data_IF_620441151438
#
_entry.id   IF_620441151438
#
_cell.length_a   1.000
_cell.length_b   1.000
_cell.length_c   1.000
_cell.angle_alpha   90.00
_cell.angle_beta   90.00
_cell.angle_gamma   90.00
#
_symmetry.space_group_name_H-M   'P 1'
#
loop_
_entity.id
_entity.type
_entity.pdbx_description
1 polymer ?
#
# COMPACT_ATOMS: atom_id res chain seq x y z
N UNK A 1 54.98 6.81 50.00
CA UNK A 1 53.63 7.51 51.12
C UNK A 1 52.83 8.17 49.86
N UNK A 2 51.70 7.54 49.85
CA UNK A 2 50.58 8.22 48.84
C UNK A 2 50.78 7.45 47.66
N UNK A 3 50.40 6.64 46.76
CA UNK A 3 49.41 6.95 45.31
C UNK A 3 48.37 7.39 45.30
N UNK A 4 48.19 7.69 43.78
CA UNK A 4 46.88 8.36 43.55
C UNK A 4 46.47 7.28 42.58
N UNK A 5 45.03 6.53 42.91
CA UNK A 5 44.52 6.22 42.58
C UNK A 5 43.93 6.34 40.79
N UNK A 6 44.32 5.98 39.66
CA UNK A 6 43.66 5.74 38.02
C UNK A 6 42.27 5.22 38.44
N UNK A 7 40.97 6.13 38.20
CA UNK A 7 40.01 6.13 37.93
C UNK A 7 40.05 5.13 36.26
N UNK A 8 39.98 4.23 36.31
CA UNK A 8 39.59 3.52 34.89
C UNK A 8 38.17 3.81 34.03
N UNK A 9 37.89 4.97 33.78
CA UNK A 9 36.46 5.25 32.37
C UNK A 9 36.50 3.83 31.98
N UNK A 10 35.35 3.44 32.93
CA UNK A 10 34.85 2.21 31.75
C UNK A 10 34.43 2.81 30.79
N UNK A 11 34.50 3.12 29.78
CA UNK A 11 33.66 3.46 28.25
C UNK A 11 32.90 1.88 27.70
N UNK A 12 31.88 1.59 28.28
CA UNK A 12 31.20 0.77 27.95
C UNK A 12 30.55 1.62 26.49
N UNK A 13 30.72 0.98 25.59
CA UNK A 13 30.30 1.16 24.33
C UNK A 13 29.30 0.10 24.22
N UNK A 14 27.96 0.56 24.31
CA UNK A 14 26.74 -0.67 24.30
C UNK A 14 26.57 -1.16 22.62
N UNK A 15 27.32 -2.08 22.52
CA UNK A 15 26.99 -2.67 21.10
C UNK A 15 26.35 -2.63 20.70
N UNK A 16 25.17 -1.63 20.05
CA UNK A 16 24.23 -1.79 19.37
C UNK A 16 24.04 -2.94 18.42
N UNK A 17 22.55 -3.98 18.55
CA UNK A 17 22.97 -4.97 18.16
C UNK A 17 21.94 -4.76 17.22
N UNK A 18 23.00 -4.58 15.68
CA UNK A 18 22.49 -4.39 13.99
C UNK A 18 21.44 -5.70 14.39
N UNK A 19 20.48 -5.05 13.26
CA UNK A 19 19.08 -6.03 13.26
C UNK A 19 19.38 -6.80 11.83
N UNK A 20 19.05 -8.12 11.81
CA UNK A 20 19.20 -9.08 10.62
C UNK A 20 18.44 -8.31 9.22
N UNK A 21 18.54 -8.60 8.66
CA UNK A 21 17.82 -8.21 7.44
C UNK A 21 16.31 -8.59 7.29
N UNK A 22 15.16 -6.66 7.21
CA UNK A 22 14.34 -6.92 7.19
C UNK A 22 13.91 -7.09 6.07
N UNK A 23 14.57 -6.84 4.49
CA UNK A 23 13.90 -7.11 3.27
C UNK A 23 14.60 -8.11 3.04
N UNK A 24 14.62 -9.38 2.48
CA UNK A 24 15.62 -10.34 2.27
C UNK A 24 15.45 -10.71 0.85
N UNK A 25 13.94 -9.69 0.27
CA UNK A 25 13.65 -10.75 -1.51
C UNK A 25 12.82 -9.79 -1.57
N UNK A 26 13.12 -9.60 -3.17
CA UNK A 26 12.36 -7.85 -3.63
C UNK A 26 11.10 -8.66 -4.18
N UNK A 27 10.51 -9.97 -4.02
CA UNK A 27 9.08 -10.10 -4.09
C UNK A 27 8.38 -9.68 -2.57
N UNK A 28 9.16 -9.25 -1.43
CA UNK A 28 8.19 -9.25 -0.31
C UNK A 28 7.77 -7.36 -0.37
N UNK A 29 6.86 -7.57 -1.20
CA UNK A 29 6.04 -6.24 -1.71
C UNK A 29 4.80 -6.67 -1.95
N UNK A 30 4.30 -5.39 -2.14
CA UNK A 30 2.61 -5.73 -2.60
C UNK A 30 2.34 -6.03 -4.02
N UNK A 31 1.49 -7.06 -4.63
CA UNK A 31 1.43 -6.97 -5.59
C UNK A 31 0.92 -5.99 -6.66
N UNK A 32 0.58 -4.67 -6.15
CA UNK A 32 -0.14 -3.43 -6.96
C UNK A 32 1.26 -2.53 -7.45
N UNK A 33 2.33 -3.09 -6.85
CA UNK A 33 3.31 -2.65 -7.18
C UNK A 33 3.77 -2.72 -8.51
N UNK A 34 4.03 -4.22 -8.23
CA UNK A 34 4.18 -4.74 -9.91
C UNK A 34 3.15 -4.52 -10.62
N UNK A 35 2.06 -4.27 -10.61
CA UNK A 35 1.24 -4.58 -11.56
C UNK A 35 0.90 -2.97 -12.17
N UNK A 36 1.37 -1.75 -11.33
CA UNK A 36 1.12 -0.36 -12.02
C UNK A 36 2.44 -0.28 -12.41
N UNK A 37 3.67 -0.63 -11.94
CA UNK A 37 5.13 -0.62 -13.06
C UNK A 37 5.23 -1.44 -14.05
N UNK A 38 4.29 -2.50 -14.25
CA UNK A 38 3.82 -2.83 -15.41
C UNK A 38 3.70 -1.78 -16.55
N UNK A 39 2.41 -1.38 -16.50
CA UNK A 39 1.86 -0.05 -16.63
C UNK A 39 2.72 0.96 -17.68
N UNK A 40 3.42 1.47 -16.13
CA UNK A 40 4.55 2.62 -16.18
C UNK A 40 5.93 2.38 -17.54
N UNK A 41 6.25 0.65 -17.46
CA UNK A 41 7.28 0.09 -18.25
C UNK A 41 6.84 0.03 -19.64
N UNK A 42 5.57 0.26 -20.02
CA UNK A 42 4.93 0.15 -21.27
C UNK A 42 4.65 1.44 -21.80
N UNK A 43 4.50 2.18 -20.76
CA UNK A 43 3.89 3.53 -21.38
C UNK A 43 4.01 5.12 -20.92
N UNK A 44 5.02 4.87 -19.67
CA UNK A 44 5.33 6.24 -19.22
C UNK A 44 6.45 6.02 -18.76
N UNK A 45 7.35 5.70 -19.62
CA UNK A 45 9.01 5.44 -19.12
C UNK A 45 9.62 7.03 -18.66
N UNK A 46 9.19 7.60 -19.10
CA UNK A 46 9.70 9.37 -18.99
C UNK A 46 9.59 10.06 -18.01
N UNK A 47 8.44 9.58 -17.46
CA UNK A 47 8.47 10.11 -15.84
C UNK A 47 8.90 9.89 -14.77
N UNK A 48 9.28 11.01 -14.24
CA UNK A 48 10.06 10.99 -12.67
C UNK A 48 9.11 11.38 -11.88
N UNK A 49 9.18 10.35 -10.48
CA UNK A 49 8.50 10.95 -9.08
C UNK A 49 8.94 11.23 -8.42
N UNK A 50 8.38 11.93 -7.32
CA UNK A 50 8.97 12.37 -6.14
C UNK A 50 7.96 12.10 -5.19
N UNK A 51 8.66 10.85 -4.05
CA UNK A 51 8.00 10.82 -3.23
C UNK A 51 8.56 10.90 -1.47
N UNK A 52 7.35 11.15 -0.76
CA UNK A 52 7.71 11.95 0.75
C UNK A 52 7.04 11.20 1.81
N UNK A 53 7.78 10.68 2.71
CA UNK A 53 7.28 10.05 4.24
C UNK A 53 6.97 11.07 4.81
N UNK A 54 5.77 10.21 5.41
CA UNK A 54 4.85 11.47 6.38
C UNK A 54 4.59 10.08 8.09
N UNK A 55 4.87 10.83 9.24
CA UNK A 55 4.25 10.09 10.03
C UNK A 55 3.19 10.76 10.39
N UNK A 56 1.46 10.39 10.64
CA UNK A 56 0.56 10.89 11.21
C UNK A 56 0.44 10.51 12.65
N UNK A 57 0.89 10.00 14.03
CA UNK A 57 1.04 9.55 15.11
C UNK A 57 1.66 11.25 15.25
N UNK A 58 1.01 11.89 16.57
CA UNK A 58 1.94 12.81 17.23
C UNK A 58 2.59 12.10 18.06
N UNK A 59 3.51 12.86 18.37
CA UNK A 59 4.57 12.35 19.48
C UNK A 59 5.85 11.34 19.01
N UNK A 60 5.89 11.27 17.65
CA UNK A 60 6.87 10.00 17.01
C UNK A 60 7.40 10.44 17.22
N UNK A 61 9.17 10.00 17.78
CA UNK A 61 10.67 10.79 17.64
C UNK A 61 11.18 9.21 17.15
N UNK A 62 11.82 9.57 16.22
CA UNK A 62 13.37 8.65 15.60
C UNK A 62 14.26 9.31 16.66
N UNK A 63 15.46 8.36 17.21
CA UNK A 63 16.53 8.77 17.30
C UNK A 63 17.68 8.36 16.17
N UNK A 64 18.86 8.63 16.29
CA UNK A 64 19.85 8.65 15.68
C UNK A 64 20.15 7.28 15.76
N UNK A 65 19.71 6.31 16.08
CA UNK A 65 20.32 4.58 16.10
C UNK A 65 19.67 4.54 15.42
N UNK A 66 18.28 4.58 15.38
CA UNK A 66 17.08 4.46 14.72
C UNK A 66 17.50 4.46 13.02
N UNK A 67 17.97 6.05 12.61
CA UNK A 67 18.12 6.38 11.24
C UNK A 67 19.49 5.89 10.54
N UNK A 68 20.34 5.00 11.77
CA UNK A 68 21.33 4.50 11.18
C UNK A 68 20.56 3.21 10.82
N UNK A 69 20.23 2.56 11.36
CA UNK A 69 19.54 1.33 11.16
C UNK A 69 18.98 1.48 10.03
N UNK A 70 18.31 2.14 9.84
CA UNK A 70 17.09 2.63 8.83
C UNK A 70 18.28 2.64 7.29
N UNK A 71 19.09 3.38 7.63
CA UNK A 71 20.40 3.34 6.27
C UNK A 71 20.73 2.36 6.49
N UNK A 72 21.39 1.23 7.16
CA UNK A 72 21.93 0.12 6.99
C UNK A 72 21.33 -0.94 6.37
N UNK A 73 19.75 -0.77 6.39
CA UNK A 73 18.47 -1.74 6.10
C UNK A 73 18.35 -0.98 4.56
N UNK A 74 18.29 -0.42 4.18
CA UNK A 74 18.34 0.38 2.92
C UNK A 74 19.27 -0.07 1.97
N UNK A 75 20.42 0.08 2.62
CA UNK A 75 21.70 -0.16 2.06
C UNK A 75 22.03 -1.85 1.42
N UNK A 76 21.26 -2.27 2.64
CA UNK A 76 21.19 -4.21 2.35
C UNK A 76 20.25 -4.26 0.89
N UNK A 77 18.87 -3.90 1.09
CA UNK A 77 18.20 -3.49 -0.13
C UNK A 77 18.57 -3.22 -0.97
N UNK A 78 19.09 -2.11 -1.33
CA UNK A 78 19.67 -1.67 -2.67
C UNK A 78 20.51 -2.96 -3.09
N UNK A 79 21.30 -3.52 -1.88
CA UNK A 79 22.28 -4.95 -3.14
C UNK A 79 21.63 -5.66 -3.43
N UNK A 80 20.26 -6.10 -3.19
CA UNK A 80 19.41 -7.64 -3.64
C UNK A 80 19.49 -7.36 -5.14
N UNK A 81 18.87 -8.70 -5.83
CA UNK A 81 18.69 -8.71 -6.77
C UNK A 81 17.32 -9.99 -6.94
N UNK A 82 16.55 -9.80 -8.43
CA UNK A 82 15.45 -10.68 -8.24
C UNK A 82 16.39 -12.18 -8.76
N UNK A 83 16.46 -13.13 -7.52
CA UNK A 83 16.78 -14.50 -8.34
C UNK A 83 15.67 -15.21 -9.19
N UNK A 84 16.32 -16.47 -10.01
CA UNK A 84 15.62 -16.77 -11.09
C UNK A 84 14.02 -17.52 -10.82
N UNK A 85 14.07 -17.72 -9.39
CA UNK A 85 12.91 -19.03 -9.41
C UNK A 85 11.73 -17.60 -9.00
N UNK A 86 12.43 -16.58 -8.11
CA UNK A 86 11.16 -15.24 -8.28
C UNK A 86 10.70 -15.03 -9.41
N UNK A 87 11.28 -14.58 -10.26
CA UNK A 87 10.92 -14.25 -11.89
C UNK A 87 10.20 -15.32 -12.62
N UNK A 88 10.60 -16.56 -12.53
CA UNK A 88 9.65 -17.52 -12.28
C UNK A 88 8.51 -17.97 -11.91
N UNK A 89 7.92 -17.62 -10.91
CA UNK A 89 7.31 -16.67 -10.19
C UNK A 89 6.41 -16.17 -10.80
N UNK A 90 6.92 -14.44 -10.98
CA UNK A 90 6.53 -13.39 -11.29
C UNK A 90 5.89 -13.95 -12.33
N UNK A 91 7.11 -14.52 -13.77
CA UNK A 91 6.09 -15.28 -15.06
C UNK A 91 4.98 -16.04 -15.46
N UNK A 92 4.26 -16.90 -14.05
CA UNK A 92 3.22 -17.79 -13.83
C UNK A 92 2.44 -16.87 -13.46
N UNK A 93 2.30 -15.67 -13.04
CA UNK A 93 1.05 -15.01 -12.77
C UNK A 93 0.46 -14.15 -13.97
N UNK A 94 -0.88 -14.80 -14.32
CA UNK A 94 -1.51 -14.50 -16.14
C UNK A 94 -0.78 -13.34 -16.55
N UNK A 95 -0.92 -12.54 -15.88
CA UNK A 95 -1.22 -10.74 -16.43
C UNK A 95 0.27 -10.07 -16.00
N UNK A 96 1.08 -11.10 -15.56
CA UNK A 96 2.53 -10.58 -15.67
C UNK A 96 3.20 -10.81 -16.95
N UNK A 97 3.44 -9.73 -17.59
CA UNK A 97 4.02 -9.97 -19.17
C UNK A 97 5.38 -10.19 -19.25
N UNK A 98 5.82 -11.27 -19.94
CA UNK A 98 7.46 -11.85 -20.26
C UNK A 98 8.18 -10.46 -20.20
N UNK A 99 8.49 -9.57 -21.11
CA UNK A 99 9.24 -8.56 -21.11
C UNK A 99 9.31 -7.70 -19.90
N UNK A 100 8.44 -7.34 -19.32
CA UNK A 100 8.20 -6.88 -17.91
C UNK A 100 9.16 -7.83 -17.13
N UNK A 101 8.98 -8.83 -17.13
CA UNK A 101 10.00 -9.78 -16.11
C UNK A 101 11.36 -9.59 -16.18
N UNK A 102 11.63 -9.48 -17.71
CA UNK A 102 13.43 -9.56 -18.74
C UNK A 102 13.51 -7.92 -18.21
N UNK A 103 12.95 -6.90 -18.06
CA UNK A 103 13.22 -5.72 -17.64
C UNK A 103 13.59 -5.92 -15.47
N UNK A 104 12.60 -6.59 -15.19
CA UNK A 104 12.60 -6.54 -13.62
C UNK A 104 13.99 -7.43 -13.50
N UNK A 105 14.25 -8.43 -14.16
CA UNK A 105 16.11 -9.30 -14.01
C UNK A 105 17.20 -8.30 -14.73
N UNK A 106 17.06 -7.00 -14.72
CA UNK A 106 17.64 -5.84 -14.83
C UNK A 106 17.91 -4.92 -13.66
N UNK A 107 16.64 -4.94 -13.23
CA UNK A 107 16.52 -4.02 -12.42
C UNK A 107 16.84 -4.13 -10.92
N UNK A 108 17.29 -3.45 -10.13
CA UNK A 108 17.45 -3.59 -8.95
C UNK A 108 16.79 -1.91 -8.04
N UNK A 109 16.58 -1.81 -7.22
CA UNK A 109 16.71 -0.73 -6.17
C UNK A 109 17.90 -0.05 -5.90
N UNK A 110 18.29 1.24 -6.20
CA UNK A 110 19.26 2.10 -6.58
C UNK A 110 18.98 3.01 -5.32
N UNK A 111 20.28 3.11 -4.52
CA UNK A 111 20.73 3.79 -3.11
C UNK A 111 20.61 5.30 -3.07
N UNK A 112 20.73 5.66 -4.41
CA UNK A 112 21.03 7.37 -4.62
C UNK A 112 19.92 7.93 -4.54
N UNK A 113 18.39 6.86 -5.37
CA UNK A 113 16.89 7.83 -5.47
C UNK A 113 16.34 8.12 -4.09
N UNK A 114 17.35 7.41 -2.54
CA UNK A 114 16.90 7.92 -1.80
C UNK A 114 17.55 8.44 -0.12
N UNK A 115 16.80 9.43 -0.17
CA UNK A 115 17.07 10.78 0.88
C UNK A 115 16.86 10.59 2.01
N UNK A 116 17.45 10.30 3.43
CA UNK A 116 17.15 9.98 4.92
C UNK A 116 17.85 11.47 5.44
N UNK A 117 17.38 11.52 6.87
CA UNK A 117 17.69 12.08 7.42
C UNK A 117 16.64 12.53 9.22
N UNK A 118 17.00 13.68 9.77
CA UNK A 118 15.96 13.53 11.36
C UNK A 118 16.07 15.23 10.98
N UNK A 119 14.77 15.70 11.48
CA UNK A 119 14.61 17.72 12.13
C UNK A 119 14.94 17.45 13.07
N UNK A 120 14.90 18.29 13.29
CA UNK A 120 15.41 19.54 14.76
C UNK A 120 14.53 18.05 15.96
N UNK A 121 13.39 18.03 15.49
CA UNK A 121 12.43 17.48 16.55
C UNK A 121 12.10 16.10 16.44
N UNK A 122 13.43 15.46 15.86
CA UNK A 122 13.02 13.61 15.52
C UNK A 122 12.19 13.37 14.80
N UNK A 123 11.56 14.12 14.18
CA UNK A 123 11.05 13.47 13.00
C UNK A 123 11.84 12.89 11.25
N UNK A 124 11.44 11.91 11.69
CA UNK A 124 11.86 11.02 10.25
C UNK A 124 11.71 11.81 8.87
N UNK A 125 12.88 12.56 8.20
CA UNK A 125 12.90 13.19 6.91
C UNK A 125 13.34 12.07 5.76
N UNK A 126 12.10 11.61 5.31
CA UNK A 126 12.82 10.20 4.16
C UNK A 126 12.23 10.57 2.72
N UNK A 127 12.76 10.53 1.74
CA UNK A 127 12.40 11.06 0.39
C UNK A 127 12.88 9.91 -0.96
N UNK A 128 12.17 9.86 -1.71
CA UNK A 128 12.36 8.74 -3.25
C UNK A 128 12.14 9.88 -4.22
N UNK A 129 13.07 10.05 -5.10
CA UNK A 129 13.03 11.07 -6.24
C UNK A 129 14.15 10.20 -7.53
N UNK A 130 13.32 9.77 -8.57
CA UNK A 130 14.35 9.34 -9.47
C UNK A 130 13.05 9.05 -10.88
N UNK A 131 13.41 8.32 -12.02
CA UNK A 131 12.28 7.70 -12.70
C UNK A 131 11.34 6.49 -11.94
N UNK A 132 9.85 7.44 -12.68
CA UNK A 132 9.06 6.33 -11.66
C UNK A 132 8.70 5.01 -11.94
N UNK A 133 8.84 4.65 -12.84
CA UNK A 133 9.18 2.96 -12.75
C UNK A 133 9.68 2.46 -12.04
N UNK A 134 10.93 2.77 -11.15
CA UNK A 134 12.03 2.66 -10.54
C UNK A 134 11.79 3.40 -8.52
N UNK A 135 11.05 4.78 -9.07
CA UNK A 135 11.23 5.14 -7.29
C UNK A 135 9.95 4.79 -6.66
N UNK A 136 8.42 4.38 -7.28
CA UNK A 136 7.60 3.97 -6.73
C UNK A 136 7.61 2.41 -6.26
N UNK A 137 8.74 1.64 -6.33
CA UNK A 137 8.99 0.42 -5.88
C UNK A 137 9.93 0.13 -3.86
N UNK A 138 10.18 1.59 -4.61
CA UNK A 138 10.37 1.59 -2.86
C UNK A 138 9.55 1.75 -1.49
N UNK A 139 8.20 2.00 -1.85
CA UNK A 139 7.11 2.80 -1.25
C UNK A 139 6.97 1.83 0.01
N UNK A 140 6.76 0.32 -0.02
CA UNK A 140 6.44 -0.87 0.83
C UNK A 140 8.03 -1.27 1.55
N UNK A 141 9.07 -1.29 0.51
CA UNK A 141 10.11 -2.07 1.64
C UNK A 141 10.82 -0.81 2.79
N UNK A 142 10.31 0.62 2.18
CA UNK A 142 11.07 1.43 3.01
C UNK A 142 9.84 1.48 4.29
N UNK A 143 8.55 1.53 4.09
CA UNK A 143 7.66 1.77 5.34
C UNK A 143 8.23 0.54 6.23
N UNK A 144 8.23 -1.11 5.23
CA UNK A 144 8.49 -1.86 6.48
C UNK A 144 9.66 -1.83 7.30
N UNK A 145 10.66 -1.32 6.27
CA UNK A 145 12.04 -1.10 7.45
C UNK A 145 11.55 0.02 8.52
N UNK A 146 11.32 1.00 8.22
CA UNK A 146 10.88 2.05 9.21
C UNK A 146 9.93 1.38 10.59
N UNK A 147 8.92 1.05 10.18
CA UNK A 147 7.83 0.35 10.49
C UNK A 147 8.88 -0.76 11.84
N UNK A 148 9.58 -1.80 11.31
CA UNK A 148 9.98 -2.82 12.14
C UNK A 148 11.00 -2.62 12.65
N UNK A 149 12.47 -1.42 12.46
CA UNK A 149 12.85 -0.82 13.26
C UNK A 149 12.43 -0.07 14.63
N UNK A 150 11.64 0.75 14.08
CA UNK A 150 11.06 1.63 15.56
C UNK A 150 10.42 0.72 16.20
N UNK A 151 9.63 -0.65 15.93
CA UNK A 151 8.73 -1.34 17.33
C UNK A 151 10.07 -1.95 17.61
N UNK A 152 11.31 -2.29 17.06
CA UNK A 152 12.62 -3.13 17.45
C UNK A 152 13.04 -2.27 18.43
N UNK A 153 13.30 -1.41 18.12
CA UNK A 153 14.58 -0.25 19.02
C UNK A 153 13.53 0.48 20.25
N UNK A 154 12.47 0.54 19.67
CA UNK A 154 11.60 1.78 21.14
C UNK A 154 10.41 0.53 21.98
N UNK A 155 10.65 -0.80 21.57
CA UNK A 155 9.68 -1.38 22.80
C UNK A 155 10.25 -2.11 22.74
N UNK A 156 10.05 -3.26 24.10
CA UNK A 156 10.40 -4.48 24.18
C UNK A 156 9.40 -5.65 23.62
N UNK A 157 9.95 -5.51 22.41
CA UNK A 157 10.06 -6.51 21.18
C UNK A 157 8.90 -7.88 21.75
N UNK A 158 9.55 -8.89 22.50
CA UNK A 158 8.82 -9.93 22.83
C UNK A 158 7.67 -9.95 23.71
N UNK A 159 7.09 -8.47 24.08
CA UNK A 159 6.20 -8.23 24.84
C UNK A 159 5.21 -8.17 24.12
N UNK A 160 5.67 -7.11 22.65
CA UNK A 160 4.90 -7.32 21.40
C UNK A 160 4.05 -7.88 20.83
N UNK A 161 5.03 -8.89 20.54
CA UNK A 161 4.62 -9.88 19.50
C UNK A 161 3.49 -11.36 20.54
N UNK A 162 3.84 -11.52 21.61
CA UNK A 162 3.44 -12.21 22.61
C UNK A 162 1.83 -11.43 22.38
N UNK A 163 1.48 -10.25 22.52
CA UNK A 163 0.59 -9.63 22.66
C UNK A 163 -0.40 -9.82 21.02
N UNK A 164 0.12 -9.82 20.34
CA UNK A 164 -0.33 -9.86 18.99
C UNK A 164 -0.40 -11.46 18.56
N UNK A 165 0.16 -12.57 19.28
CA UNK A 165 -0.27 -13.73 18.75
C UNK A 165 -1.17 -13.95 19.69
N UNK A 166 -1.47 -13.76 20.79
CA UNK A 166 -2.87 -13.63 21.22
C UNK A 166 -4.32 -13.40 20.66
N UNK A 167 -4.02 -12.14 20.05
CA UNK A 167 -4.96 -11.69 19.34
C UNK A 167 -5.24 -11.74 18.14
N UNK A 168 -4.45 -12.49 17.63
CA UNK A 168 -4.64 -13.52 16.41
C UNK A 168 -5.27 -14.58 16.84
N UNK A 169 -4.72 -15.75 17.48
CA UNK A 169 -5.67 -16.48 18.21
C UNK A 169 -6.79 -16.38 18.18
N UNK A 170 -7.03 -15.40 18.75
CA UNK A 170 -9.28 -15.61 19.55
C UNK A 170 -9.36 -14.94 18.18
N UNK A 171 -8.93 -13.66 17.12
CA UNK A 171 -9.38 -13.69 15.77
C UNK A 171 -9.48 -15.23 14.71
N UNK A 172 -8.87 -16.28 15.03
CA UNK A 172 -8.55 -17.51 14.01
C UNK A 172 -9.86 -18.63 15.17
N UNK A 173 -10.04 -17.98 16.44
CA UNK A 173 -11.08 -18.49 17.04
C UNK A 173 -12.62 -18.10 16.25
N UNK A 174 -13.06 -16.98 16.15
CA UNK A 174 -13.66 -16.38 16.12
C UNK A 174 -14.37 -17.35 15.03
N UNK A 175 -12.96 -16.83 13.75
CA UNK A 175 -13.73 -17.37 12.26
C UNK A 175 -14.45 -19.07 12.63
N UNK A 176 -13.00 -19.85 13.49
CA UNK A 176 -13.82 -21.00 13.17
C UNK A 176 -14.87 -21.51 13.94
N UNK A 177 -15.26 -20.62 14.89
CA UNK A 177 -16.69 -20.39 15.61
C UNK A 177 -18.11 -20.15 14.72
N UNK A 178 -17.98 -19.90 13.53
CA UNK A 178 -18.57 -19.43 12.87
C UNK A 178 -19.33 -17.71 12.81
N UNK A 179 -18.74 -16.92 14.06
CA UNK A 179 -18.71 -15.48 14.36
C UNK A 179 -18.48 -14.38 12.97
N UNK A 180 -17.37 -14.94 12.29
CA UNK A 180 -17.17 -14.64 10.93
C UNK A 180 -17.20 -15.06 9.56
N UNK A 181 -18.54 -14.87 9.30
CA UNK A 181 -18.48 -15.51 7.70
C UNK A 181 -17.79 -15.13 6.09
N UNK A 182 -17.28 -13.84 6.06
CA UNK A 182 -16.88 -13.23 5.28
C UNK A 182 -15.35 -13.77 4.81
N UNK A 183 -15.10 -13.49 3.71
CA UNK A 183 -13.63 -13.98 3.32
C UNK A 183 -13.47 -13.02 2.86
N UNK A 184 -11.39 -12.78 3.14
CA UNK A 184 -10.67 -11.36 3.35
C UNK A 184 -9.18 -11.76 2.21
N UNK A 185 -8.83 -10.65 1.87
CA UNK A 185 -7.29 -10.86 1.97
C UNK A 185 -6.33 -9.92 3.11
N UNK A 186 -5.18 -10.63 3.08
CA UNK A 186 -4.21 -9.72 3.87
C UNK A 186 -3.63 -8.54 3.17
N UNK A 187 -3.51 -7.25 3.75
CA UNK A 187 -3.15 -6.06 2.88
C UNK A 187 -2.07 -5.85 4.22
N UNK A 188 -1.45 -6.16 4.65
CA UNK A 188 -0.48 -5.64 6.07
C UNK A 188 0.55 -5.39 6.05
N UNK A 189 1.04 -5.70 4.40
CA UNK A 189 2.73 -5.46 4.57
C UNK A 189 3.48 -3.89 5.04
N UNK A 190 2.43 -2.94 4.40
CA UNK A 190 3.05 -1.54 4.56
C UNK A 190 3.56 -1.20 6.07
N UNK A 191 2.85 -1.85 7.19
CA UNK A 191 2.65 -1.26 8.20
C UNK A 191 2.85 -2.86 9.44
N UNK A 192 3.55 -3.58 8.84
CA UNK A 192 3.46 -5.41 9.66
C UNK A 192 4.61 -5.21 11.28
N UNK A 193 4.24 -5.66 12.22
CA UNK A 193 5.13 -5.25 13.35
C UNK A 193 6.51 -5.69 12.51
N UNK A 194 6.59 -7.22 12.21
CA UNK A 194 8.05 -7.31 11.44
C UNK A 194 7.87 -8.40 10.47
N UNK A 195 8.69 -8.73 9.41
CA UNK A 195 8.49 -9.97 8.27
C UNK A 195 8.24 -11.07 9.00
N UNK A 196 8.65 -11.20 10.13
CA UNK A 196 9.04 -13.15 10.44
C UNK A 196 7.32 -12.96 11.46
N UNK A 197 6.99 -12.14 11.71
CA UNK A 197 5.48 -11.99 12.48
C UNK A 197 4.40 -11.92 11.42
N UNK A 198 4.28 -11.56 10.51
CA UNK A 198 3.48 -11.23 9.17
C UNK A 198 3.38 -12.63 8.03
N UNK A 199 4.90 -13.13 8.59
CA UNK A 199 4.75 -14.76 8.24
C UNK A 199 4.38 -15.66 8.56
N UNK A 200 4.29 -15.62 10.18
CA UNK A 200 3.47 -16.31 11.36
C UNK A 200 1.71 -16.47 11.15
N UNK A 201 1.46 -14.54 10.31
CA UNK A 201 0.26 -14.60 10.57
C UNK A 201 -0.71 -14.92 8.99
N UNK A 202 0.27 -14.69 8.26
CA UNK A 202 -0.28 -15.46 6.46
C UNK A 202 -0.67 -16.59 7.19
N UNK A 203 0.71 -17.28 7.04
CA UNK A 203 0.51 -18.71 7.65
C UNK A 203 -0.39 -19.33 8.11
N UNK A 204 -0.67 -18.74 9.60
CA UNK A 204 -1.77 -19.17 10.12
C UNK A 204 -3.26 -18.98 9.80
N UNK A 205 -3.36 -18.05 8.83
CA UNK A 205 -4.53 -17.41 8.38
C UNK A 205 -4.86 -18.87 7.57
N UNK A 206 -4.07 -18.82 6.53
CA UNK A 206 -3.90 -19.58 5.28
C UNK A 206 -4.22 -21.24 5.89
N UNK A 207 -3.69 -21.75 6.91
CA UNK A 207 -4.08 -23.06 6.82
C UNK A 207 -5.02 -23.50 8.24
N UNK A 208 -5.28 -22.37 9.40
CA UNK A 208 -6.43 -22.10 10.61
C UNK A 208 -7.13 -22.07 9.93
N UNK A 209 -7.91 -21.24 9.08
CA UNK A 209 -9.38 -20.43 8.74
C UNK A 209 -9.53 -21.07 7.36
N UNK A 210 -10.87 -20.77 6.71
CA UNK A 210 -11.49 -20.88 5.44
C UNK A 210 -11.68 -19.61 4.92
N UNK A 211 -10.83 -18.63 5.70
CA UNK A 211 -11.88 -16.72 5.11
C UNK A 211 -10.80 -16.25 4.55
N UNK A 212 -9.29 -16.88 4.53
CA UNK A 212 -8.20 -16.12 4.43
C UNK A 212 -8.11 -16.47 2.43
N UNK A 213 -8.58 -15.61 2.11
CA UNK A 213 -8.36 -15.37 -0.11
C UNK A 213 -7.38 -15.20 -0.68
N UNK A 214 -6.49 -15.01 0.38
CA UNK A 214 -5.05 -14.52 -0.47
C UNK A 214 -4.23 -13.21 0.45
N UNK A 215 -3.24 -12.87 0.22
CA UNK A 215 -2.39 -12.05 0.71
C UNK A 215 -2.09 -10.69 -0.45
N UNK A 216 -1.80 -9.45 0.05
CA UNK A 216 -1.07 -8.59 -1.19
C UNK A 216 0.37 -8.71 -1.24
N UNK A 217 0.71 -9.41 -0.24
CA UNK A 217 2.61 -9.82 -0.32
C UNK A 217 2.96 -10.82 -1.17
N UNK A 218 3.51 -10.58 -2.34
CA UNK A 218 3.97 -11.57 -3.86
C UNK A 218 5.07 -12.76 -3.14
N UNK A 219 5.84 -12.68 -2.04
CA UNK A 219 6.69 -13.42 -1.13
C UNK A 219 6.12 -14.31 -0.48
N UNK A 220 5.19 -13.95 0.15
CA UNK A 220 4.16 -14.46 1.09
C UNK A 220 3.22 -15.71 0.51
N UNK A 221 2.78 -14.81 -0.77
CA UNK A 221 1.70 -15.62 -1.81
C UNK A 221 2.27 -16.51 -2.75
N UNK A 222 4.05 -16.91 -2.89
CA UNK A 222 4.63 -18.00 -3.41
C UNK A 222 4.62 -18.60 -2.21
N UNK A 223 5.40 -18.33 -1.51
CA UNK A 223 5.59 -19.33 -0.28
C UNK A 223 4.91 -20.01 0.41
N UNK A 224 3.76 -19.74 0.75
CA UNK A 224 2.13 -20.29 1.07
C UNK A 224 1.70 -20.77 0.00
N UNK A 225 1.67 -20.70 -1.74
CA UNK A 225 1.07 -21.07 -2.84
C UNK A 225 -0.75 -20.75 -2.60
N UNK A 226 -0.72 -19.24 -2.14
CA UNK A 226 -1.71 -18.56 -1.97
C UNK A 226 -1.90 -17.76 -3.01
N UNK A 227 -3.22 -16.76 -3.62
CA UNK A 227 -3.54 -16.14 -4.51
C UNK A 227 -3.06 -14.49 -3.95
N UNK A 228 -1.95 -14.26 -4.66
CA UNK A 228 -1.47 -12.71 -4.98
C UNK A 228 -2.90 -12.19 -5.20
N UNK A 229 -3.09 -11.13 -4.46
CA UNK A 229 -4.34 -9.81 -4.75
C UNK A 229 -3.94 -8.61 -4.19
N UNK A 230 -3.87 -7.65 -5.63
CA UNK A 230 -3.91 -6.43 -5.53
C UNK A 230 -3.75 -6.05 -6.69
N UNK A 231 -4.46 -4.62 -7.05
CA UNK A 231 -4.52 -3.78 -8.45
C UNK A 231 -4.03 -2.59 -8.34
N UNK A 232 -4.10 -1.49 -8.14
CA UNK A 232 -3.53 -0.26 -7.93
C UNK A 232 -4.07 1.10 -6.80
N UNK A 233 -2.86 1.80 -7.02
CA UNK A 233 -3.31 2.51 -5.63
C UNK A 233 -3.23 4.26 -5.96
N UNK A 234 -3.40 5.23 -5.75
CA UNK A 234 -3.77 6.58 -5.88
C UNK A 234 -2.71 6.75 -6.65
N UNK A 235 -1.64 6.63 -6.54
CA UNK A 235 0.06 6.90 -7.31
C UNK A 235 -0.16 6.92 -8.17
N UNK A 236 -1.01 5.62 -9.44
CA UNK A 236 -1.67 5.37 -10.28
C UNK A 236 -2.05 6.54 -11.02
N UNK A 237 -3.20 6.87 -10.39
CA UNK A 237 -4.04 7.99 -11.02
C UNK A 237 -3.24 9.32 -10.79
N UNK A 238 -2.76 9.71 -9.86
CA UNK A 238 -2.07 10.82 -9.60
C UNK A 238 -0.92 10.86 -10.36
N UNK A 239 -0.05 9.86 -11.34
CA UNK A 239 0.80 10.35 -11.83
C UNK A 239 0.58 10.81 -13.56
N UNK A 240 -0.66 11.23 -13.55
CA UNK A 240 -1.41 11.36 -15.10
C UNK A 240 -1.58 12.65 -14.83
N UNK A 241 -1.42 13.37 -13.39
CA UNK A 241 -1.65 15.04 -13.37
C UNK A 241 -0.08 15.43 -13.72
N UNK A 242 0.74 14.65 -13.59
CA UNK A 242 2.26 15.17 -14.21
C UNK A 242 2.61 15.03 -15.63
N UNK A 243 1.61 14.53 -16.59
CA UNK A 243 1.60 14.24 -18.08
C UNK A 243 1.05 15.33 -19.30
N UNK A 244 1.68 16.26 -19.57
CA UNK A 244 1.51 17.31 -20.36
C UNK A 244 0.39 17.49 -21.13
N UNK A 245 0.32 16.13 -21.89
CA UNK A 245 -0.39 16.03 -22.93
C UNK A 245 -2.26 15.58 -22.20
N UNK A 246 -2.42 15.23 -20.88
CA UNK A 246 -4.10 14.97 -20.31
C UNK A 246 -4.35 16.14 -19.62
N UNK A 247 -5.63 16.70 -19.39
CA UNK A 247 -6.03 17.19 -19.18
C UNK A 247 -6.30 16.61 -17.39
N UNK A 248 -6.32 18.04 -16.11
CA UNK A 248 -6.15 17.35 -15.10
C UNK A 248 -7.64 17.19 -14.74
N UNK A 249 -8.53 16.95 -15.63
CA UNK A 249 -9.84 16.41 -15.00
C UNK A 249 -10.35 15.34 -15.46
N UNK A 250 -9.48 14.95 -16.50
CA UNK A 250 -9.34 13.74 -17.43
C UNK A 250 -8.38 12.76 -16.47
N UNK A 251 -7.99 12.58 -15.43
CA UNK A 251 -6.45 11.98 -15.46
C UNK A 251 -7.05 10.47 -14.60
N UNK A 252 -8.35 10.39 -14.22
CA UNK A 252 -8.88 9.20 -13.98
C UNK A 252 -9.61 8.51 -15.39
N UNK A 253 -10.06 8.99 -16.16
CA UNK A 253 -10.44 8.64 -17.84
C UNK A 253 -9.01 7.50 -17.86
N UNK A 254 -7.94 8.49 -18.36
CA UNK A 254 -6.78 8.22 -18.78
C UNK A 254 -6.09 6.85 -17.98
N UNK A 255 -6.26 6.70 -16.90
CA UNK A 255 -5.92 6.02 -15.97
C UNK A 255 -6.09 4.48 -16.09
N UNK A 256 -7.86 4.78 -15.79
CA UNK A 256 -8.64 3.09 -16.49
C UNK A 256 -8.62 2.64 -17.53
N UNK A 257 -8.36 4.03 -18.79
CA UNK A 257 -7.98 3.61 -19.81
C UNK A 257 -6.93 2.63 -20.53
N UNK A 258 -5.90 3.05 -19.91
CA UNK A 258 -4.42 2.44 -19.48
C UNK A 258 -4.23 1.18 -18.78
N UNK A 259 -4.95 1.33 -17.30
CA UNK A 259 -4.98 0.54 -17.04
C UNK A 259 -5.98 -1.21 -17.80
N UNK A 260 -6.83 -0.46 -18.54
CA UNK A 260 -7.66 -2.04 -19.26
C UNK A 260 -7.23 -2.17 -20.72
N UNK A 261 -6.38 -1.38 -21.29
CA UNK A 261 -5.45 -1.65 -22.44
C UNK A 261 -4.29 -2.34 -21.92
N UNK A 262 -4.06 -2.48 -20.70
CA UNK A 262 -2.98 -3.63 -20.26
C UNK A 262 -2.82 -4.73 -19.97
N UNK A 263 -4.29 -4.34 -19.33
CA UNK A 263 -4.71 -6.17 -18.12
C UNK A 263 -6.14 -6.81 -19.10
N UNK A 264 -6.61 -6.06 -20.00
CA UNK A 264 -7.83 -6.67 -20.65
C UNK A 264 -8.70 -7.30 -19.83
N UNK A 265 -9.45 -6.75 -18.82
CA UNK A 265 -9.65 -7.01 -17.62
C UNK A 265 -9.56 -7.66 -16.51
N UNK A 266 -8.41 -8.60 -16.67
CA UNK A 266 -7.56 -9.08 -15.69
C UNK A 266 -7.16 -7.26 -14.81
N UNK A 267 -6.75 -7.85 -13.44
CA UNK A 267 -6.90 -6.67 -11.94
C UNK A 267 -8.23 -6.14 -12.29
N UNK A 268 -9.29 -6.11 -12.90
CA UNK A 268 -10.67 -5.00 -12.57
C UNK A 268 -11.28 -4.59 -12.33
N UNK A 269 -10.31 -4.36 -10.55
CA UNK A 269 -10.87 -3.79 -9.58
C UNK A 269 -10.10 -2.07 -9.25
N UNK A 270 -11.65 -1.16 -9.64
CA UNK A 270 -10.59 -0.23 -9.95
C UNK A 270 -10.80 0.76 -8.49
N UNK A 271 -10.13 1.66 -8.07
CA UNK A 271 -10.15 2.60 -7.15
C UNK A 271 -11.23 3.97 -7.32
N UNK A 272 -11.53 4.19 -6.66
CA UNK A 272 -12.73 5.22 -6.72
C UNK A 272 -12.28 6.82 -6.22
N UNK A 273 -11.72 7.02 -4.97
CA UNK A 273 -11.86 8.33 -4.62
C UNK A 273 -10.11 9.07 -4.33
N UNK A 274 -9.49 8.69 -5.86
CA UNK A 274 -8.00 9.35 -5.65
C UNK A 274 -8.44 10.63 -5.98
N UNK A 275 -9.53 11.59 -6.74
CA UNK A 275 -9.86 12.63 -7.33
C UNK A 275 -10.62 12.79 -6.49
N UNK A 276 -12.43 12.49 -7.20
CA UNK A 276 -13.22 12.17 -5.77
C UNK A 276 -14.26 11.05 -6.53
N UNK A 277 -15.11 10.35 -6.03
CA UNK A 277 -16.03 9.24 -6.12
C UNK A 277 -16.76 10.01 -7.52
N UNK A 278 -17.22 10.82 -7.82
CA UNK A 278 -18.16 12.03 -8.47
C UNK A 278 -18.11 11.76 -9.61
N UNK A 279 -16.26 12.36 -9.39
CA UNK A 279 -15.67 12.15 -11.16
C UNK A 279 -15.61 10.53 -11.28
N UNK A 280 -14.99 10.11 -10.52
CA UNK A 280 -14.72 8.77 -11.17
C UNK A 280 -16.27 7.78 -11.62
N UNK A 281 -16.97 8.17 -11.17
CA UNK A 281 -18.78 7.96 -11.70
C UNK A 281 -18.98 8.33 -13.28
N UNK A 282 -18.40 9.65 -13.47
CA UNK A 282 -18.20 10.58 -14.66
C UNK A 282 -17.92 9.66 -15.40
N UNK A 283 -16.30 9.20 -15.42
CA UNK A 283 -15.60 8.49 -16.40
C UNK A 283 -16.07 7.23 -16.33
N UNK A 284 -16.72 6.29 -15.22
CA UNK A 284 -16.40 5.05 -15.36
C UNK A 284 -18.26 4.84 -15.72
N UNK A 285 -18.20 5.15 -17.28
CA UNK A 285 -19.06 4.76 -18.18
C UNK A 285 -19.49 3.66 -18.24
N UNK A 286 -20.22 2.94 -19.91
CA UNK A 286 -20.83 2.09 -19.93
C UNK A 286 -19.77 0.92 -20.38
N UNK A 287 -18.62 1.01 -21.05
CA UNK A 287 -17.62 0.67 -21.54
C UNK A 287 -16.95 0.05 -20.38
N UNK A 288 -16.42 0.98 -19.35
CA UNK A 288 -16.06 0.90 -17.91
C UNK A 288 -16.62 0.09 -17.29
N UNK A 289 -17.67 0.19 -16.79
CA UNK A 289 -18.51 -0.65 -16.14
C UNK A 289 -18.63 -2.06 -16.62
N UNK A 290 -18.79 -2.36 -18.16
CA UNK A 290 -19.18 -3.49 -18.38
C UNK A 290 -17.60 -4.19 -18.37
N UNK A 291 -16.19 -3.78 -18.32
CA UNK A 291 -14.88 -4.52 -18.81
C UNK A 291 -14.48 -4.50 -17.62
N UNK A 292 -14.79 -3.85 -16.16
CA UNK A 292 -14.64 -3.87 -15.02
C UNK A 292 -14.97 -4.65 -14.05
N UNK A 293 -14.23 -5.67 -13.53
CA UNK A 293 -14.69 -6.80 -12.42
C UNK A 293 -15.73 -6.07 -11.24
N UNK A 294 -15.08 -5.27 -10.86
CA UNK A 294 -15.48 -4.38 -9.47
C UNK A 294 -14.95 -2.93 -9.24
N UNK A 295 -15.11 -2.51 -8.13
CA UNK A 295 -14.73 -0.99 -7.17
C UNK A 295 -13.78 -1.29 -5.79
N UNK A 296 -13.18 -0.20 -5.95
CA UNK A 296 -12.59 -0.43 -4.46
C UNK A 296 -12.62 1.17 -3.41
N UNK A 297 -13.67 1.13 -2.35
CA UNK A 297 -13.64 1.57 -1.48
C UNK A 297 -12.30 1.94 -0.65
N UNK A 298 -12.01 3.29 -0.51
CA UNK A 298 -10.80 3.87 -0.09
C UNK A 298 -10.86 5.02 1.10
N UNK A 299 -12.06 5.56 0.91
CA UNK A 299 -12.35 6.64 2.25
C UNK A 299 -13.89 6.77 1.81
N UNK A 300 -14.40 7.63 3.11
CA UNK A 300 -15.76 8.19 3.24
C UNK A 300 -16.45 7.25 3.57
N UNK A 301 -18.03 7.18 3.60
CA UNK A 301 -19.02 6.29 4.39
C UNK A 301 -19.14 4.69 3.54
N UNK A 302 -18.51 4.17 3.80
CA UNK A 302 -18.73 2.62 2.92
C UNK A 302 -20.19 2.13 2.43
N UNK A 303 -20.99 2.59 3.28
CA UNK A 303 -22.15 2.39 2.83
C UNK A 303 -23.15 2.75 2.09
N UNK A 304 -22.76 4.36 2.00
CA UNK A 304 -23.37 5.19 0.71
C UNK A 304 -22.57 4.96 -0.19
N UNK A 305 -21.35 4.62 0.19
CA UNK A 305 -20.41 4.60 -1.40
C UNK A 305 -21.37 3.38 -1.88
N UNK A 306 -21.08 2.17 -1.52
CA UNK A 306 -21.23 0.30 -1.90
C UNK A 306 -23.21 0.77 -2.55
N UNK A 307 -24.06 1.36 -1.85
CA UNK A 307 -25.22 1.83 -2.69
C UNK A 307 -25.18 3.27 -4.04
N UNK A 308 -23.95 3.86 -3.68
CA UNK A 308 -23.76 4.63 -5.00
C UNK A 308 -22.99 3.67 -5.97
N UNK A 309 -21.95 2.90 -5.59
CA UNK A 309 -21.97 1.63 -6.76
C UNK A 309 -23.09 0.78 -7.32
N UNK A 310 -23.60 0.50 -6.53
CA UNK A 310 -24.89 -0.67 -6.78
C UNK A 310 -26.16 0.48 -8.22
N UNK A 311 -26.32 1.26 -7.41
CA UNK A 311 -27.02 2.40 -8.79
C UNK A 311 -26.52 2.46 -9.86
N UNK A 312 -25.31 2.90 -9.57
CA UNK A 312 -24.62 3.16 -10.80
C UNK A 312 -24.19 1.95 -11.94
N UNK A 313 -24.00 0.57 -11.74
CA UNK A 313 -23.98 -0.66 -12.01
C UNK A 313 -26.04 -0.76 -13.01
N UNK A 314 -26.52 -0.55 -12.03
CA UNK A 314 -28.01 -0.27 -12.39
C UNK A 314 -28.41 0.40 -13.52
N UNK A 315 -27.99 1.69 -13.32
CA UNK A 315 -27.74 2.99 -14.28
C UNK A 315 -27.62 2.43 -15.75
N UNK A 316 -26.53 1.35 -16.32
CA UNK A 316 -26.26 0.74 -17.31
C UNK A 316 -26.81 -0.25 -17.88
N UNK A 317 -27.79 -1.04 -17.21
CA UNK A 317 -28.20 -2.25 -16.89
C UNK A 317 -27.29 -3.61 -16.42
N UNK A 318 -26.10 -2.87 -15.71
CA UNK A 318 -25.48 -4.41 -14.87
C UNK A 318 -25.94 -5.07 -14.08
N UNK A 319 -26.28 -6.56 -13.74
CA UNK A 319 -26.46 -7.11 -12.45
C UNK A 319 -25.59 -6.81 -11.19
N UNK A 320 -25.64 -6.01 -10.64
CA UNK A 320 -25.10 -5.56 -9.21
C UNK A 320 -24.29 -6.68 -8.78
N UNK A 321 -24.54 -8.35 -8.67
CA UNK A 321 -24.34 -9.57 -7.86
C UNK A 321 -23.56 -9.75 -8.89
N UNK A 322 -22.91 -9.29 -10.34
CA UNK A 322 -21.63 -9.88 -11.07
C UNK A 322 -20.34 -9.29 -10.85
N UNK A 323 -20.49 -7.99 -9.67
CA UNK A 323 -19.39 -7.06 -9.73
C UNK A 323 -19.03 -7.33 -8.21
N UNK A 324 -17.88 -6.93 -8.05
CA UNK A 324 -17.33 -7.11 -6.65
C UNK A 324 -17.32 -5.07 -5.92
N UNK A 325 -17.93 -4.95 -4.85
CA UNK A 325 -17.28 -4.12 -4.15
C UNK A 325 -15.88 -4.29 -2.88
N UNK A 326 -14.91 -4.06 -2.98
CA UNK A 326 -13.94 -4.52 -2.09
C UNK A 326 -13.49 -3.38 -1.46
N UNK A 327 -14.04 -3.57 0.16
CA UNK A 327 -14.06 -2.74 1.15
C UNK A 327 -12.48 -2.93 1.82
N UNK A 328 -11.37 -1.42 1.90
CA UNK A 328 -10.42 -1.75 2.40
C UNK A 328 -9.59 -0.53 3.50
N UNK A 329 -10.20 0.72 3.40
CA UNK A 329 -10.35 1.32 4.43
C UNK A 329 -10.39 0.95 5.78
N UNK A 330 -9.54 1.16 6.62
CA UNK A 330 -9.24 0.91 7.65
C UNK A 330 -10.49 -0.26 9.24
N UNK A 331 -10.49 -1.31 8.07
CA UNK A 331 -11.52 -2.08 8.71
C UNK A 331 -10.96 -3.00 9.75
N UNK A 332 -11.96 -3.50 10.54
CA UNK A 332 -11.70 -4.73 11.91
C UNK A 332 -12.83 -5.68 11.12
N UNK A 333 -12.69 -6.91 11.85
CA UNK A 333 -13.24 -8.18 11.42
C UNK A 333 -14.68 -8.00 11.65
N UNK A 334 -15.14 -7.32 12.81
CA UNK A 334 -16.39 -6.70 13.21
C UNK A 334 -17.53 -5.52 12.32
N UNK A 335 -16.72 -4.93 11.53
CA UNK A 335 -17.12 -3.89 11.14
C UNK A 335 -17.34 -4.64 9.44
N UNK A 336 -16.38 -5.33 9.45
CA UNK A 336 -16.04 -6.22 7.91
C UNK A 336 -16.97 -7.46 7.94
N UNK A 337 -17.71 -8.00 8.78
CA UNK A 337 -19.08 -8.67 8.78
C UNK A 337 -20.03 -7.88 8.96
N UNK A 338 -20.47 -6.57 9.09
CA UNK A 338 -21.69 -5.87 9.37
C UNK A 338 -21.63 -5.24 7.92
N UNK A 339 -20.81 -4.93 7.07
CA UNK A 339 -20.74 -4.68 5.54
C UNK A 339 -20.87 -6.02 4.76
N UNK A 340 -20.03 -6.66 5.26
CA UNK A 340 -20.65 -8.15 4.57
C UNK A 340 -22.02 -8.57 4.41
N UNK A 341 -22.58 -9.09 5.76
CA UNK A 341 -23.89 -8.69 5.83
C UNK A 341 -25.09 -8.21 5.39
N UNK A 342 -24.59 -6.73 4.92
CA UNK A 342 -25.56 -5.50 4.56
C UNK A 342 -25.57 -5.53 2.96
N UNK A 343 -24.36 -6.30 2.23
CA UNK A 343 -24.34 -6.20 0.76
C UNK A 343 -24.30 -7.79 0.24
N UNK A 344 -24.07 -8.73 0.49
CA UNK A 344 -24.09 -10.20 -0.07
C UNK A 344 -24.90 -10.18 -0.63
N UNK A 345 -26.37 -9.73 -0.20
CA UNK A 345 -27.40 -10.23 -1.07
C UNK A 345 -27.57 -9.61 -2.37
N UNK A 346 -27.02 -8.27 -2.38
CA UNK A 346 -27.09 -6.77 -3.21
C UNK A 346 -25.62 -7.83 -4.21
N UNK A 347 -24.49 -7.75 -4.02
CA UNK A 347 -23.58 -7.72 -4.51
C UNK A 347 -22.65 -8.69 -4.32
N UNK A 348 -21.44 -8.86 -5.24
CA UNK A 348 -20.20 -9.85 -4.62
C UNK A 348 -19.01 -9.14 -3.42
N UNK A 349 -18.98 -9.25 -2.37
CA UNK A 349 -18.29 -8.49 -0.98
C UNK A 349 -16.90 -8.97 -1.18
N UNK A 350 -15.86 -8.38 -1.39
CA UNK A 350 -14.39 -8.44 -0.50
C UNK A 350 -13.64 -7.63 0.16
N UNK A 351 -12.88 -7.96 1.03
CA UNK A 351 -12.09 -6.73 1.90
C UNK A 351 -10.87 -7.41 2.12
N UNK A 352 -10.00 -6.08 2.13
CA UNK A 352 -8.35 -5.96 2.38
C UNK A 352 -8.23 -5.65 3.98
N UNK A 353 -7.85 -6.51 4.37
CA UNK A 353 -7.26 -6.23 5.89
C UNK A 353 -6.06 -6.13 6.25
N UNK A 354 -5.54 -5.03 6.30
CA UNK A 354 -4.10 -4.54 6.57
C UNK A 354 -3.35 -4.88 8.13
N UNK A 355 -3.35 -3.48 8.80
CA UNK A 355 -2.44 -3.56 10.06
C UNK A 355 -3.19 -3.66 11.69
N UNK A 356 -4.51 -4.25 11.30
CA UNK A 356 -5.47 -4.79 12.19
C UNK A 356 -5.47 -6.19 12.14
N UNK A 357 -4.57 -7.32 11.01
CA UNK A 357 -3.71 -8.31 11.52
C UNK A 357 -2.85 -8.71 11.72
N UNK A 358 -1.57 -7.37 10.92
CA UNK A 358 -0.19 -7.94 10.93
C UNK A 358 0.28 -6.79 11.93
N UNK A 359 -0.12 -5.85 12.19
CA UNK A 359 0.45 -5.00 13.35
C UNK A 359 -0.75 -4.10 14.32
N UNK A 360 -2.04 -5.64 15.14
CA UNK A 360 -2.40 -5.38 16.22
C UNK A 360 -1.68 -5.85 17.38
N UNK A 361 -0.90 -5.08 18.60
CA UNK A 361 -0.47 -5.13 19.59
C UNK A 361 -1.18 -4.50 20.83
N UNK A 362 0.00 -4.38 22.14
CA UNK A 362 -0.81 -3.66 23.04
C UNK A 362 -0.35 -2.36 22.54
N UNK A 363 0.33 -2.39 21.85
CA UNK A 363 0.57 -0.47 21.46
C UNK A 363 0.16 -0.26 20.26
N UNK A 364 -0.10 1.07 19.78
CA UNK A 364 -0.88 1.55 18.92
C UNK A 364 0.42 1.59 17.81
N UNK A 365 0.03 1.15 16.39
CA UNK A 365 0.71 0.92 15.17
C UNK A 365 0.78 1.98 14.99
N UNK A 366 2.18 2.50 13.74
CA UNK A 366 2.29 3.64 12.76
C UNK A 366 1.41 3.71 12.10
N UNK A 367 1.16 5.04 11.86
CA UNK A 367 0.10 5.90 10.30
C UNK A 367 1.50 6.42 9.72
N UNK A 368 2.40 5.23 9.19
CA UNK A 368 2.94 5.78 8.51
C UNK A 368 2.57 5.55 6.90
N UNK A 369 2.86 6.82 6.24
CA UNK A 369 2.69 6.84 4.75
C UNK A 369 3.94 7.20 3.96
N UNK A 370 4.31 6.75 2.72
CA UNK A 370 4.94 7.47 1.52
C UNK A 370 4.19 7.90 0.41
N UNK A 371 3.81 8.93 -0.30
CA UNK A 371 3.34 9.64 -0.79
C UNK A 371 4.16 10.13 -2.06
N UNK A 372 3.40 10.11 -3.29
CA UNK A 372 3.46 10.78 -4.60
C UNK A 372 3.45 12.15 -4.08
N UNK A 373 3.97 13.09 -4.97
CA UNK A 373 3.85 14.54 -4.49
C UNK A 373 3.99 14.92 -5.74
N UNK A 374 4.93 14.74 -6.49
CA UNK A 374 5.83 15.57 -8.01
C UNK A 374 5.49 14.41 -8.98
N UNK A 375 5.22 14.93 -10.46
CA UNK A 375 5.83 14.09 -11.49
C UNK A 375 6.21 15.15 -12.60
N UNK A 376 7.67 14.94 -13.25
CA UNK A 376 8.56 15.49 -13.87
C UNK A 376 8.37 17.19 -12.86
N UNK A 377 8.32 17.28 -11.76
CA UNK A 377 8.40 18.59 -11.12
C UNK A 377 6.98 19.41 -11.10
N UNK A 378 6.08 18.72 -11.35
CA UNK A 378 4.61 19.08 -11.46
C UNK A 378 4.24 18.71 -9.81
N UNK A 379 3.50 19.63 -8.73
CA UNK A 379 2.94 18.88 -8.01
C UNK A 379 1.48 18.17 -8.20
N UNK A 380 0.80 16.90 -7.98
CA UNK A 380 0.11 15.69 -8.30
C UNK A 380 -0.83 15.90 -6.24
N UNK A 381 -1.79 15.33 -6.34
CA UNK A 381 -2.59 15.40 -5.55
C UNK A 381 -3.66 14.65 -5.45
N UNK A 382 -4.31 13.72 -4.42
CA UNK A 382 -5.05 12.79 -3.96
C UNK A 382 -6.45 14.07 -3.22
N UNK A 383 -7.77 14.18 -3.64
CA UNK A 383 -8.52 15.19 -3.55
C UNK A 383 -9.43 14.40 -2.19
N UNK A 384 -9.49 12.97 -2.34
CA UNK A 384 -10.67 12.05 -1.54
C UNK A 384 -12.06 12.65 -1.68
N UNK A 385 -12.65 11.40 -1.05
CA UNK A 385 -14.50 11.83 -0.44
C UNK A 385 -14.06 12.34 0.88
N UNK A 386 -13.28 12.31 1.94
CA UNK A 386 -13.34 12.61 3.55
C UNK A 386 -12.51 13.82 3.46
N UNK A 387 -13.05 14.51 4.05
CA UNK A 387 -12.49 15.89 4.10
C UNK A 387 -11.71 15.57 5.18
N UNK A 388 -10.25 16.44 5.13
CA UNK A 388 -9.13 16.38 5.47
C UNK A 388 -8.10 15.21 5.00
N UNK A 389 -8.60 14.29 4.35
CA UNK A 389 -7.47 13.37 3.84
C UNK A 389 -6.82 13.64 2.82
N UNK A 390 -7.08 15.00 1.92
CA UNK A 390 -6.33 15.54 0.84
C UNK A 390 -4.96 15.63 0.98
N UNK A 391 -4.60 15.34 -0.06
CA UNK A 391 -2.96 15.21 0.38
C UNK A 391 -2.37 16.11 -1.78
N UNK A 392 -1.87 17.23 -0.84
CA UNK A 392 -0.81 18.09 -1.65
C UNK A 392 0.15 18.76 -0.83
N UNK A 393 0.83 18.94 -1.42
CA UNK A 393 2.28 19.96 -0.88
C UNK A 393 2.17 21.57 -1.63
N UNK A 394 0.81 21.63 -2.39
CA UNK A 394 1.01 23.29 -3.32
C UNK A 394 -0.68 23.82 -2.77
N UNK A 395 -1.28 24.32 -2.12
CA UNK A 395 -2.63 24.56 -2.16
C UNK A 395 -3.31 25.46 -3.63
N UNK A 396 -2.61 26.28 -3.85
CA UNK A 396 -2.55 27.14 -5.45
C UNK A 396 -3.18 25.62 -6.34
N UNK A 397 -2.31 24.63 -6.58
CA UNK A 397 -2.81 23.22 -7.48
C UNK A 397 -3.71 22.49 -7.02
N UNK A 398 -3.99 22.50 -5.51
CA UNK A 398 -4.62 21.63 -5.07
C UNK A 398 -5.95 22.48 -5.72
N UNK A 399 -6.42 23.86 -5.40
CA UNK A 399 -7.61 25.07 -5.82
C UNK A 399 -7.80 24.95 -7.34
N UNK A 400 -6.50 24.86 -8.01
CA UNK A 400 -6.79 24.95 -9.50
C UNK A 400 -7.14 23.40 -9.95
N UNK A 401 -6.81 22.24 -9.26
CA UNK A 401 -7.20 20.60 -9.62
C UNK A 401 -8.64 20.34 -9.16
N UNK A 402 -9.49 21.39 -7.95
CA UNK A 402 -10.90 21.17 -7.86
C UNK A 402 -11.61 21.93 -8.62
N UNK A 403 -11.42 23.05 -8.98
CA UNK A 403 -11.95 24.04 -10.38
C UNK A 403 -11.82 23.07 -11.32
N UNK A 404 -11.06 22.72 -11.66
CA UNK A 404 -11.22 22.10 -13.23
C UNK A 404 -11.74 20.80 -13.14
N UNK A 405 -11.80 20.03 -11.70
CA UNK A 405 -12.79 18.94 -11.69
C UNK A 405 -14.50 19.42 -11.54
N UNK A 406 -14.76 20.65 -10.91
CA UNK A 406 -15.83 21.40 -10.69
C UNK A 406 -16.68 21.75 -11.62
N UNK A 407 -15.59 22.52 -13.39
CA UNK A 407 -16.05 23.08 -14.19
C UNK A 407 -16.76 21.72 -15.44
N UNK A 408 -15.83 20.58 -15.24
CA UNK A 408 -15.89 19.30 -15.97
C UNK A 408 -17.29 18.72 -15.40
N UNK A 409 -17.74 18.02 -14.29
CA UNK A 409 -18.94 17.93 -13.29
C UNK A 409 -20.00 19.10 -13.88
N UNK A 410 -19.97 19.73 -14.13
CA UNK A 410 -20.70 21.22 -14.19
C UNK A 410 -20.79 21.56 -15.76
N UNK A 411 -20.38 21.22 -16.76
CA UNK A 411 -20.59 21.31 -17.88
C UNK A 411 -21.90 20.71 -18.84
N UNK A 412 -22.15 19.41 -18.36
CA UNK A 412 -23.09 18.73 -18.57
C UNK A 412 -24.60 18.72 -18.30
N UNK A 413 -24.85 19.21 -17.14
CA UNK A 413 -25.94 19.44 -16.19
C UNK A 413 -26.14 20.89 -16.62
#
# INVERSE_FOLDING_TARGET
>A
MASPGGSLDSLERSVTMKLEPIITSLLDTDLYKFNMDQVIFHKHTDLNGEYYFKCRNENIVFTPEMLEEINDQIDYLCSLRFHKDELDYLRSIRFIKSDYVEFLRLWHPIREYVHTGLSDSGELLLTVKGPMFSAMQFEIYLLEIVNEVYFRLHYDYATLEASARARLEQKIKDFNSGKYTFSFAEFGSRRRLSRQWQDEVVRRLATETKNCAGTSNVYLAWKYNLTPIGTYAHEFVQMYQGIDSIPLAYTNHYAMADWYDEYRGDNGTALTDTITTDLFLYDFDRSMVNNYSGVRHDSGDPYEWGEKMIRHFQKYGVDPRTKVLLFSDSLDFDHAQKLYDYFREKTKVSFGIGTFVTNDTCEQALNIVIKLQYVNGRPVAKLSDAHGKEMCQDDDYLSYLKRSVDFRLNREK
#
